data_IF_178227333161
#
_entry.id   IF_178227333161
#
_cell.length_a   1.000
_cell.length_b   1.000
_cell.length_c   1.000
_cell.angle_alpha   90.00
_cell.angle_beta   90.00
_cell.angle_gamma   90.00
#
_symmetry.space_group_name_H-M   'P 1'
#
loop_
_entity.id
_entity.type
_entity.pdbx_description
1 polymer ?
#
# COMPACT_ATOMS: atom_id res chain seq x y z
N UNK A 1 -20.80 -19.18 -27.15
CA UNK A 1 -19.92 -19.52 -27.90
C UNK A 1 -20.17 -19.03 -29.37
N UNK A 2 -19.57 -17.84 -30.21
CA UNK A 2 -19.40 -17.70 -31.17
C UNK A 2 -18.54 -18.76 -32.48
N UNK A 3 -19.19 -18.19 -33.59
CA UNK A 3 -18.94 -19.55 -34.48
C UNK A 3 -17.88 -19.03 -35.21
N UNK A 4 -16.29 -20.31 -35.34
CA UNK A 4 -15.12 -19.96 -35.69
C UNK A 4 -14.75 -19.05 -36.93
N UNK A 5 -15.77 -19.27 -37.84
CA UNK A 5 -16.40 -18.72 -39.21
C UNK A 5 -16.67 -16.91 -38.90
N UNK A 6 -17.26 -16.36 -37.66
CA UNK A 6 -17.13 -15.20 -37.51
C UNK A 6 -16.07 -14.65 -36.90
N UNK A 7 -15.45 -15.49 -36.05
CA UNK A 7 -13.92 -15.02 -35.54
C UNK A 7 -12.93 -14.72 -37.17
N UNK A 8 -13.12 -15.54 -37.47
CA UNK A 8 -12.06 -15.67 -38.59
C UNK A 8 -11.99 -14.47 -39.53
N UNK A 9 -13.42 -14.07 -39.97
CA UNK A 9 -13.71 -12.32 -40.76
C UNK A 9 -13.52 -11.66 -39.83
N UNK A 10 -13.54 -11.42 -38.59
CA UNK A 10 -12.84 -10.13 -38.21
C UNK A 10 -11.19 -10.20 -38.25
N UNK A 11 -10.62 -11.15 -38.22
CA UNK A 11 -9.03 -11.42 -38.46
C UNK A 11 -8.49 -10.95 -39.39
N UNK A 12 -9.94 -11.76 -41.15
CA UNK A 12 -9.42 -11.68 -42.08
C UNK A 12 -10.18 -9.61 -42.10
N UNK A 13 -10.31 -9.03 -41.16
CA UNK A 13 -10.58 -7.49 -41.56
C UNK A 13 -9.83 -6.86 -41.27
N UNK A 14 -8.93 -7.17 -40.15
CA UNK A 14 -7.56 -6.80 -39.39
C UNK A 14 -6.84 -6.47 -40.55
N UNK A 15 -6.46 -7.63 -40.98
CA UNK A 15 -5.42 -7.10 -42.15
C UNK A 15 -6.02 -6.46 -43.17
N UNK A 16 -7.03 -7.04 -44.40
CA UNK A 16 -7.77 -5.96 -45.27
C UNK A 16 -8.04 -4.65 -44.83
N UNK A 17 -7.90 -4.28 -43.75
CA UNK A 17 -8.36 -3.03 -43.69
C UNK A 17 -7.05 -1.87 -43.30
N UNK A 18 -5.80 -2.92 -43.11
CA UNK A 18 -4.18 -2.06 -43.16
C UNK A 18 -3.78 -1.92 -41.54
N UNK A 19 -4.83 -2.64 -40.56
CA UNK A 19 -4.57 -2.16 -39.32
C UNK A 19 -3.52 -3.04 -38.63
N UNK A 20 -3.04 -4.21 -38.66
CA UNK A 20 -1.92 -4.70 -38.56
C UNK A 20 -1.38 -5.48 -40.36
N UNK A 21 -0.03 -5.85 -39.95
CA UNK A 21 0.76 -6.38 -40.76
C UNK A 21 0.59 -8.37 -40.61
N UNK A 22 0.19 -8.85 -41.78
CA UNK A 22 0.44 -10.52 -41.79
C UNK A 22 1.17 -11.10 -41.43
N UNK A 23 2.55 -10.52 -41.71
CA UNK A 23 3.89 -11.02 -42.00
C UNK A 23 4.82 -11.12 -40.55
N UNK A 24 3.88 -9.77 -39.49
CA UNK A 24 4.94 -9.52 -38.45
C UNK A 24 3.60 -10.56 -37.18
N UNK A 25 2.44 -10.49 -37.57
CA UNK A 25 1.43 -11.09 -36.26
C UNK A 25 1.31 -12.39 -36.27
N UNK A 26 1.47 -13.22 -37.60
CA UNK A 26 1.06 -14.32 -37.72
C UNK A 26 2.26 -15.66 -38.02
N UNK A 27 1.97 -16.59 -36.96
CA UNK A 27 2.67 -17.76 -37.10
C UNK A 27 2.15 -18.76 -37.65
N UNK A 28 2.80 -19.77 -38.51
CA UNK A 28 2.34 -20.94 -39.08
C UNK A 28 3.06 -21.84 -38.21
N UNK A 29 2.37 -23.32 -37.88
CA UNK A 29 3.01 -24.01 -37.05
C UNK A 29 2.52 -25.39 -37.76
N UNK A 30 3.03 -26.47 -38.49
CA UNK A 30 2.58 -27.63 -38.36
C UNK A 30 1.67 -28.72 -37.06
N UNK A 31 0.70 -29.33 -37.48
CA UNK A 31 0.54 -29.98 -36.35
C UNK A 31 -0.12 -31.15 -37.07
N UNK A 32 -0.01 -32.67 -36.11
CA UNK A 32 0.30 -33.78 -36.81
C UNK A 32 -1.20 -34.01 -35.96
N UNK A 33 -2.56 -34.41 -36.98
CA UNK A 33 -3.81 -34.52 -36.03
C UNK A 33 -4.04 -36.05 -36.83
N UNK A 34 -4.29 -37.31 -35.46
CA UNK A 34 -4.97 -38.47 -35.78
C UNK A 34 -6.56 -38.33 -36.06
N UNK A 35 -6.70 -38.59 -37.69
CA UNK A 35 -8.23 -38.59 -37.97
C UNK A 35 -8.28 -40.32 -38.46
N UNK A 36 -9.04 -40.85 -37.09
CA UNK A 36 -9.48 -42.28 -37.46
C UNK A 36 -8.39 -42.86 -37.26
N UNK A 37 -7.69 -43.77 -38.00
CA UNK A 37 -6.45 -44.09 -38.48
C UNK A 37 -5.35 -43.85 -39.27
N UNK A 38 -5.74 -42.53 -39.53
CA UNK A 38 -4.63 -41.42 -40.63
C UNK A 38 -4.09 -40.39 -39.20
N UNK A 39 -2.67 -40.04 -39.77
CA UNK A 39 -1.76 -39.06 -39.61
C UNK A 39 -2.11 -38.29 -40.24
N UNK A 40 -2.55 -37.29 -40.38
CA UNK A 40 -2.92 -36.04 -41.18
C UNK A 40 -2.06 -34.49 -40.46
N UNK A 41 -0.78 -34.01 -41.44
CA UNK A 41 -0.18 -32.68 -41.27
C UNK A 41 -1.17 -31.21 -41.67
N UNK A 42 -1.30 -30.43 -40.51
CA UNK A 42 -2.20 -29.56 -40.93
C UNK A 42 -1.33 -28.40 -40.68
N UNK A 43 -1.37 -27.32 -40.86
CA UNK A 43 -0.44 -26.11 -41.12
C UNK A 43 -1.74 -24.93 -40.39
N UNK A 44 -1.93 -25.01 -38.90
CA UNK A 44 -2.66 -24.21 -37.68
C UNK A 44 -1.64 -22.98 -37.79
N UNK A 45 -2.53 -21.40 -38.23
CA UNK A 45 -2.12 -20.00 -37.70
C UNK A 45 -2.10 -19.44 -36.27
N UNK A 46 -1.59 -19.10 -35.41
CA UNK A 46 -1.72 -18.61 -34.33
C UNK A 46 -1.16 -17.61 -34.79
N UNK A 47 -1.55 -16.90 -34.17
CA UNK A 47 -1.92 -14.64 -33.68
C UNK A 47 -1.57 -14.33 -32.66
N UNK A 48 -0.16 -13.13 -32.54
CA UNK A 48 0.13 -12.22 -31.65
C UNK A 48 -1.09 -11.91 -30.87
N UNK A 49 -0.50 -11.06 -29.84
CA UNK A 49 -1.64 -10.54 -28.82
C UNK A 49 -2.22 -8.90 -29.21
N UNK A 50 -1.44 -8.54 -30.71
CA UNK A 50 -1.78 -7.72 -31.48
C UNK A 50 -3.39 -7.87 -32.24
N UNK A 51 -3.44 -9.34 -33.04
CA UNK A 51 -4.80 -9.66 -33.69
C UNK A 51 -5.47 -9.76 -32.89
N UNK A 52 -5.43 -10.19 -31.30
CA UNK A 52 -6.04 -10.68 -29.85
C UNK A 52 -7.30 -9.02 -29.84
N UNK A 53 -6.10 -8.27 -29.64
CA UNK A 53 -6.42 -6.66 -29.25
C UNK A 53 -7.66 -6.39 -29.93
N UNK A 54 -7.46 -6.28 -31.73
CA UNK A 54 -8.12 -5.45 -32.84
C UNK A 54 -9.32 -6.26 -33.13
N UNK A 55 -8.96 -7.83 -33.08
CA UNK A 55 -9.97 -8.43 -33.09
C UNK A 55 -11.58 -8.25 -31.90
N UNK A 56 -10.87 -7.84 -30.57
CA UNK A 56 -11.92 -7.54 -29.19
C UNK A 56 -12.35 -6.24 -29.38
N UNK A 57 -11.70 -5.56 -29.96
CA UNK A 57 -12.19 -4.19 -30.08
C UNK A 57 -13.55 -4.30 -31.27
N UNK A 58 -13.68 -5.06 -32.24
CA UNK A 58 -14.37 -5.26 -33.38
C UNK A 58 -15.43 -6.25 -33.08
N UNK A 59 -15.40 -7.09 -32.47
CA UNK A 59 -16.16 -8.18 -31.69
C UNK A 59 -17.24 -7.62 -30.95
N UNK A 60 -18.33 -7.71 -31.42
CA UNK A 60 -20.03 -7.25 -30.93
C UNK A 60 -20.55 -8.51 -30.35
N UNK A 61 -20.27 -8.35 -29.01
CA UNK A 61 -20.81 -9.66 -28.00
C UNK A 61 -20.90 -8.99 -26.51
N UNK A 62 -21.40 -9.25 -25.70
CA UNK A 62 -21.24 -9.15 -24.49
C UNK A 62 -20.28 -8.92 -24.17
N UNK A 63 -19.07 -10.00 -23.93
CA UNK A 63 -17.69 -10.08 -23.57
C UNK A 63 -16.58 -9.33 -24.34
N UNK A 64 -17.01 -8.47 -25.69
CA UNK A 64 -16.65 -7.71 -26.60
C UNK A 64 -16.55 -5.95 -26.15
N UNK A 65 -18.09 -6.04 -25.11
CA UNK A 65 -18.09 -5.10 -24.36
C UNK A 65 -17.44 -5.04 -23.09
N UNK A 66 -17.24 -5.85 -22.61
CA UNK A 66 -16.51 -6.21 -21.43
C UNK A 66 -14.96 -5.45 -21.48
N UNK A 67 -14.59 -6.35 -22.30
CA UNK A 67 -12.75 -6.19 -22.87
C UNK A 67 -12.62 -4.54 -23.81
N UNK A 68 -13.37 -4.30 -24.14
CA UNK A 68 -13.35 -2.77 -24.60
C UNK A 68 -13.57 -1.51 -23.61
N UNK A 69 -14.45 -1.69 -22.02
CA UNK A 69 -14.40 -1.06 -21.16
C UNK A 69 -13.33 -1.50 -20.48
N UNK A 70 -12.76 -2.76 -19.96
CA UNK A 70 -11.32 -2.96 -19.32
C UNK A 70 -10.10 -2.49 -20.13
N UNK A 71 -9.60 -2.20 -21.78
CA UNK A 71 -9.34 -1.34 -22.30
C UNK A 71 -9.24 -0.48 -22.43
N UNK A 72 -10.46 0.45 -22.57
CA UNK A 72 -10.57 1.75 -22.45
C UNK A 72 -10.13 2.26 -20.91
N UNK A 73 -10.42 1.82 -19.79
CA UNK A 73 -9.83 1.78 -18.41
C UNK A 73 -8.43 1.96 -18.04
N UNK A 74 -7.80 0.73 -19.15
CA UNK A 74 -6.25 0.66 -19.09
C UNK A 74 -5.73 1.48 -19.62
N UNK A 75 -6.37 2.54 -20.88
CA UNK A 75 -6.05 3.66 -21.07
C UNK A 75 -6.43 5.21 -20.51
N UNK A 76 -7.47 4.83 -20.43
CA UNK A 76 -7.51 6.23 -18.91
C UNK A 76 -6.04 6.54 -17.83
N UNK A 77 -6.14 5.17 -17.04
CA UNK A 77 -4.92 5.21 -16.32
C UNK A 77 -3.48 5.56 -16.62
N UNK A 78 -3.60 4.82 -17.89
CA UNK A 78 -2.22 5.28 -18.87
C UNK A 78 -2.35 6.95 -18.86
N UNK A 79 -3.07 7.24 -19.44
CA UNK A 79 -3.44 8.73 -19.72
C UNK A 79 -3.30 9.71 -18.46
N UNK A 80 -3.98 9.54 -17.77
CA UNK A 80 -4.21 10.34 -16.45
C UNK A 80 -2.86 10.07 -15.82
N UNK A 81 -2.69 8.85 -15.74
CA UNK A 81 -1.83 8.41 -14.30
C UNK A 81 -0.13 8.15 -14.69
N UNK A 82 -0.32 8.03 -15.95
CA UNK A 82 1.55 8.02 -16.58
C UNK A 82 1.64 6.57 -16.67
N UNK A 83 0.82 5.59 -16.06
CA UNK A 83 1.01 4.48 -16.13
C UNK A 83 -0.55 3.12 -15.51
N UNK A 84 -0.08 1.89 -16.24
CA UNK A 84 -1.22 1.07 -16.03
C UNK A 84 -0.52 0.03 -15.48
N UNK A 85 -0.97 -0.65 -14.56
CA UNK A 85 -0.73 -2.12 -13.34
C UNK A 85 -1.20 -2.84 -13.78
N UNK A 86 -1.05 -4.05 -13.70
CA UNK A 86 -2.13 -5.39 -13.53
C UNK A 86 -1.87 -6.14 -12.50
N UNK A 87 -2.51 -5.35 -11.94
CA UNK A 87 -2.56 -5.66 -10.11
C UNK A 87 -2.61 -7.00 -9.49
N UNK A 88 -3.13 -8.21 -10.32
CA UNK A 88 -3.56 -9.33 -10.20
C UNK A 88 -2.15 -10.17 -10.33
N UNK A 89 -1.39 -10.04 -11.30
CA UNK A 89 -0.02 -9.95 -11.49
C UNK A 89 1.32 -9.36 -10.61
N UNK A 90 0.48 -8.60 -10.44
CA UNK A 90 1.62 -7.75 -8.96
C UNK A 90 1.72 -8.49 -8.03
N UNK A 91 0.06 -8.97 -7.48
CA UNK A 91 0.30 -9.86 -5.86
C UNK A 91 0.42 -11.33 -6.05
N UNK A 92 0.64 -12.09 -7.30
CA UNK A 92 0.94 -12.99 -7.45
C UNK A 92 2.61 -12.85 -7.70
N UNK A 93 3.22 -11.88 -7.92
CA UNK A 93 4.42 -11.76 -8.20
C UNK A 93 5.39 -11.60 -6.88
N UNK A 94 3.97 -10.33 -6.06
CA UNK A 94 4.76 -10.64 -4.55
C UNK A 94 5.06 -11.84 -3.94
N UNK A 95 4.28 -12.36 -3.80
CA UNK A 95 4.14 -13.71 -2.64
C UNK A 95 5.09 -14.60 -3.82
N UNK A 96 5.57 -14.59 -5.19
CA UNK A 96 6.84 -15.42 -5.83
C UNK A 96 8.08 -14.45 -4.87
N UNK A 97 8.00 -13.19 -5.03
CA UNK A 97 9.37 -12.32 -5.04
C UNK A 97 9.44 -12.62 -2.84
N UNK A 98 8.65 -12.47 -2.26
CA UNK A 98 8.86 -12.58 -0.73
C UNK A 98 9.09 -14.07 -0.71
N UNK A 99 8.69 -15.11 -1.57
CA UNK A 99 9.06 -16.42 -0.53
C UNK A 99 10.34 -16.95 -1.50
N UNK A 100 10.71 -16.13 -2.65
CA UNK A 100 12.18 -16.42 -2.91
C UNK A 100 13.29 -15.37 -2.36
N UNK A 101 12.84 -14.23 -1.27
CA UNK A 101 13.92 -13.90 -0.14
C UNK A 101 13.82 -14.18 0.31
N UNK A 102 12.67 -15.27 1.31
CA UNK A 102 12.79 -16.13 2.48
C UNK A 102 13.51 -17.52 1.86
N UNK A 103 13.39 -17.83 0.80
CA UNK A 103 14.37 -18.99 0.76
C UNK A 103 16.05 -18.43 0.58
N UNK A 104 16.67 -17.39 0.01
CA UNK A 104 17.74 -16.69 -0.06
C UNK A 104 18.22 -16.43 1.25
N UNK A 105 17.77 -15.69 2.18
CA UNK A 105 17.64 -16.03 3.74
C UNK A 105 17.97 -17.06 4.25
N UNK A 106 17.44 -18.02 3.96
CA UNK A 106 17.77 -19.65 4.09
C UNK A 106 19.04 -20.02 3.89
N UNK A 107 19.27 -19.65 2.57
CA UNK A 107 20.53 -20.28 1.94
C UNK A 107 21.76 -19.22 2.39
N UNK A 108 21.40 -18.06 2.66
CA UNK A 108 22.60 -17.31 3.19
C UNK A 108 23.05 -17.30 4.80
N UNK A 109 21.88 -17.83 5.88
CA UNK A 109 22.06 -17.80 6.91
C UNK A 109 23.47 -18.89 7.37
N UNK A 110 23.74 -19.80 6.58
CA UNK A 110 24.88 -20.98 6.21
C UNK A 110 25.98 -20.41 5.86
N UNK A 111 26.32 -19.26 5.68
CA UNK A 111 27.19 -19.06 5.14
C UNK A 111 27.53 -17.36 5.46
N UNK A 112 28.94 -17.05 6.16
CA UNK A 112 29.16 -15.59 6.97
C UNK A 112 30.01 -14.68 5.49
N UNK A 113 29.33 -14.61 4.92
CA UNK A 113 29.15 -13.76 4.12
C UNK A 113 28.52 -12.06 4.26
N UNK A 114 28.79 -11.42 5.11
CA UNK A 114 27.88 -10.09 5.53
C UNK A 114 27.48 -9.12 4.37
N UNK A 115 27.74 -9.16 3.28
CA UNK A 115 27.35 -8.62 1.98
C UNK A 115 26.29 -8.92 1.52
N UNK A 116 25.86 -10.45 1.38
CA UNK A 116 24.49 -10.65 1.27
C UNK A 116 23.76 -10.85 1.86
N UNK A 117 23.93 -10.78 2.86
CA UNK A 117 22.32 -10.59 4.04
C UNK A 117 21.87 -9.06 4.12
N UNK A 118 23.25 -8.18 3.92
CA UNK A 118 22.57 -6.50 4.10
C UNK A 118 22.15 -6.43 2.68
N UNK A 119 22.63 -6.63 1.60
CA UNK A 119 21.27 -6.58 0.34
C UNK A 119 20.17 -7.25 0.41
N UNK A 120 20.34 -8.61 0.98
CA UNK A 120 18.88 -8.96 1.04
C UNK A 120 17.49 -8.28 1.88
N UNK A 121 18.10 -7.47 3.07
CA UNK A 121 17.61 -6.76 4.21
C UNK A 121 17.62 -5.77 2.80
N UNK A 122 18.24 -4.87 2.48
CA UNK A 122 17.82 -3.87 1.48
C UNK A 122 16.88 -3.87 0.53
N UNK A 123 16.95 -4.84 0.06
CA UNK A 123 15.88 -5.70 -0.71
C UNK A 123 14.53 -5.76 -0.26
N UNK A 124 14.13 -6.07 0.86
CA UNK A 124 13.23 -6.39 1.74
C UNK A 124 12.40 -5.29 1.74
N UNK A 125 13.20 -4.73 2.31
CA UNK A 125 12.45 -2.69 3.39
C UNK A 125 12.22 -1.73 1.68
N UNK A 126 12.79 -2.14 0.75
CA UNK A 126 12.14 -1.71 -0.55
C UNK A 126 11.13 -2.28 -0.99
N UNK A 127 11.23 -3.59 -0.84
CA UNK A 127 9.74 -3.94 -1.01
C UNK A 127 8.92 -3.81 -0.51
N UNK A 128 9.01 -3.78 0.91
CA UNK A 128 8.01 -3.26 2.05
C UNK A 128 7.13 -1.60 1.75
N UNK A 129 8.42 -1.22 1.26
CA UNK A 129 7.82 0.24 1.12
C UNK A 129 7.24 0.39 -0.07
N UNK A 130 7.88 -0.20 -1.10
CA UNK A 130 6.97 -0.38 -2.17
C UNK A 130 5.21 -0.93 -2.80
N UNK A 131 5.14 -1.93 -1.63
CA UNK A 131 3.86 -2.19 -1.11
C UNK A 131 3.05 -1.58 -0.07
N UNK A 132 3.56 -0.72 0.20
CA UNK A 132 2.87 0.06 1.27
C UNK A 132 2.18 1.31 0.70
N UNK A 133 3.42 1.89 -0.31
CA UNK A 133 2.52 3.26 -0.80
C UNK A 133 2.04 2.60 -2.15
N UNK A 134 1.65 1.15 -2.95
CA UNK A 134 0.91 1.39 -3.62
C UNK A 134 -0.80 0.92 -3.02
N UNK A 135 -0.35 0.66 -2.06
CA UNK A 135 -1.62 0.24 -0.94
C UNK A 135 -2.01 1.88 -0.50
N UNK A 136 -1.32 2.85 -0.38
CA UNK A 136 -1.55 4.05 -0.61
C UNK A 136 -2.60 4.43 -1.39
N UNK A 137 -1.33 4.29 -2.36
CA UNK A 137 -2.46 5.08 -3.80
C UNK A 137 -3.85 4.54 -4.25
N UNK A 138 -4.26 2.80 -4.17
CA UNK A 138 -5.19 3.10 -3.96
C UNK A 138 -6.17 2.62 -3.12
N UNK A 139 -5.89 3.95 -2.02
CA UNK A 139 -6.82 3.81 -0.39
C UNK A 139 -7.33 2.66 -0.29
N UNK A 140 -6.31 1.88 0.18
CA UNK A 140 -6.49 0.35 0.58
C UNK A 140 -5.98 0.68 1.48
N UNK A 141 -6.37 0.65 2.76
CA UNK A 141 -5.61 0.36 4.07
C UNK A 141 -6.20 -0.77 5.25
N UNK A 142 -4.77 -1.32 5.96
CA UNK A 142 -5.06 -2.48 6.80
C UNK A 142 -6.82 -2.32 7.63
N UNK A 143 -7.40 -3.43 7.53
CA UNK A 143 -8.58 -3.67 8.05
C UNK A 143 -8.53 -4.15 9.30
N UNK A 144 -7.59 -4.91 9.79
CA UNK A 144 -7.18 -5.61 10.83
C UNK A 144 -6.10 -4.97 11.81
N UNK A 145 -5.97 -4.60 13.01
CA UNK A 145 -5.27 -4.21 14.04
C UNK A 145 -5.22 -5.22 15.42
N UNK A 146 -4.61 -4.72 16.63
CA UNK A 146 -4.70 -5.19 17.29
C UNK A 146 -5.74 -4.90 18.53
N UNK A 147 -6.93 -5.90 18.87
CA UNK A 147 -7.79 -5.51 19.68
C UNK A 147 -7.55 -6.17 21.54
N UNK A 148 -6.03 -5.08 21.77
CA UNK A 148 -5.84 -5.16 23.14
C UNK A 148 -6.08 -3.94 23.65
N UNK A 149 -7.22 -3.83 25.03
CA UNK A 149 -7.00 -2.57 25.72
C UNK A 149 -5.49 -2.28 26.26
N UNK A 150 -5.12 -1.36 26.31
CA UNK A 150 -3.81 -0.38 27.01
C UNK A 150 -4.33 0.35 28.18
N UNK A 151 -4.64 0.12 29.24
CA UNK A 151 -4.82 1.71 30.49
C UNK A 151 -3.43 2.49 30.54
N UNK A 152 -4.10 3.81 30.01
CA UNK A 152 -3.20 4.63 29.99
C UNK A 152 -4.64 5.83 30.40
N UNK A 153 -4.00 7.20 30.89
CA UNK A 153 -4.60 8.29 31.14
C UNK A 153 -4.41 9.37 30.14
N UNK A 154 -4.51 10.40 30.52
CA UNK A 154 -4.48 12.34 29.80
C UNK A 154 -3.31 12.45 30.71
N UNK A 155 -3.82 12.26 32.19
CA UNK A 155 -2.40 12.44 33.11
C UNK A 155 -1.31 11.73 32.57
N UNK A 156 -1.00 10.35 32.69
CA UNK A 156 -0.20 10.16 32.06
C UNK A 156 1.07 10.40 30.91
N UNK A 157 0.38 10.75 30.25
CA UNK A 157 0.84 11.39 28.81
C UNK A 157 1.21 13.12 29.16
N UNK A 158 0.32 13.62 30.04
CA UNK A 158 0.84 14.59 30.07
C UNK A 158 1.95 14.61 31.48
N UNK A 159 2.53 13.92 32.52
CA UNK A 159 3.92 13.95 32.88
C UNK A 159 4.49 13.41 31.65
N UNK A 160 4.48 12.55 30.78
CA UNK A 160 5.56 12.14 29.99
C UNK A 160 6.02 13.50 28.93
N UNK A 161 4.64 13.95 28.59
CA UNK A 161 5.57 15.57 27.78
C UNK A 161 6.28 16.51 29.10
N UNK A 162 6.00 16.87 30.10
CA UNK A 162 6.16 17.61 31.20
C UNK A 162 7.88 16.79 31.49
N UNK A 163 7.99 15.37 31.20
CA UNK A 163 9.42 15.01 31.91
C UNK A 163 10.53 15.32 30.08
N UNK A 164 9.89 15.72 29.05
CA UNK A 164 10.21 15.87 27.83
C UNK A 164 10.97 17.27 27.88
N UNK A 165 9.88 17.62 28.08
CA UNK A 165 10.08 19.02 28.58
C UNK A 165 11.06 19.56 28.71
N UNK A 166 11.21 19.26 30.25
CA UNK A 166 12.13 19.51 31.29
C UNK A 166 13.64 19.18 31.08
N UNK A 167 13.43 18.16 29.40
CA UNK A 167 14.75 17.51 29.34
C UNK A 167 15.62 17.95 28.11
N UNK A 168 14.48 18.68 27.33
CA UNK A 168 14.64 19.55 25.99
C UNK A 168 15.08 21.17 26.62
N UNK A 169 14.37 21.13 27.74
CA UNK A 169 15.13 22.94 28.08
C UNK A 169 15.93 22.47 28.56
N UNK A 170 16.93 21.58 29.14
CA UNK A 170 17.66 21.61 29.72
C UNK A 170 19.15 21.50 29.07
N UNK A 171 18.50 20.97 27.47
CA UNK A 171 20.01 20.37 26.07
C UNK A 171 19.42 21.95 25.80
N UNK A 172 18.75 22.85 26.17
CA UNK A 172 18.60 23.97 25.11
C UNK A 172 18.04 24.27 23.67
N UNK A 173 17.34 22.71 23.75
CA UNK A 173 16.60 22.15 22.66
C UNK A 173 14.59 23.16 22.55
N UNK A 174 14.21 23.60 23.39
CA UNK A 174 13.05 24.01 23.57
C UNK A 174 13.23 25.26 24.77
N UNK A 175 11.94 25.86 24.83
CA UNK A 175 11.28 27.15 25.76
C UNK A 175 10.13 26.33 26.60
N UNK A 176 10.01 27.34 27.85
CA UNK A 176 8.72 27.05 28.32
C UNK A 176 7.42 26.95 27.96
N UNK A 177 7.32 27.43 26.48
CA UNK A 177 6.25 27.24 25.46
C UNK A 177 5.72 26.13 24.93
N UNK A 178 7.17 25.35 24.95
CA UNK A 178 7.07 23.67 24.73
C UNK A 178 6.03 22.76 25.05
N UNK A 179 5.26 22.42 25.01
CA UNK A 179 4.42 21.05 25.34
C UNK A 179 3.10 22.02 26.05
N UNK A 180 3.20 23.21 26.19
CA UNK A 180 2.33 24.42 27.11
C UNK A 180 0.96 24.71 26.62
N UNK A 181 -0.38 23.77 26.98
CA UNK A 181 -1.27 24.20 26.49
C UNK A 181 -2.19 25.54 26.42
N UNK A 182 -2.51 25.39 24.97
CA UNK A 182 -2.71 27.01 24.39
C UNK A 182 -4.24 27.33 25.84
N UNK A 183 -5.12 26.01 25.65
CA UNK A 183 -6.53 26.13 26.92
C UNK A 183 -6.22 24.93 27.79
N UNK A 184 -6.58 25.00 28.87
CA UNK A 184 -6.34 23.78 29.46
C UNK A 184 -7.44 22.51 29.28
N UNK A 185 -7.06 21.82 29.12
CA UNK A 185 -8.07 20.25 29.15
C UNK A 185 -7.93 20.06 27.84
N UNK A 186 -7.06 20.99 26.66
CA UNK A 186 -7.52 20.44 25.30
C UNK A 186 -6.56 19.40 25.45
N UNK A 187 -5.98 18.84 25.62
CA UNK A 187 -4.93 17.59 25.97
C UNK A 187 -6.07 16.40 26.06
N UNK A 188 -6.47 16.42 27.30
CA UNK A 188 -7.62 15.58 28.22
C UNK A 188 -9.06 15.06 27.24
N UNK A 189 -9.04 16.45 26.31
CA UNK A 189 -10.37 16.57 25.01
C UNK A 189 -9.98 15.77 24.11
N UNK A 190 -8.67 15.58 23.62
CA UNK A 190 -7.84 15.54 21.94
C UNK A 190 -7.89 13.88 22.47
N UNK A 191 -7.67 13.14 24.06
CA UNK A 191 -6.80 11.93 24.69
C UNK A 191 -8.62 11.24 24.66
N UNK A 192 -9.65 11.95 25.43
CA UNK A 192 -10.84 12.05 25.22
C UNK A 192 -11.58 11.28 23.82
N UNK A 193 -11.41 12.02 22.84
CA UNK A 193 -11.97 11.79 21.76
C UNK A 193 -11.37 10.17 21.17
N UNK A 194 -10.35 10.01 21.17
CA UNK A 194 -9.10 8.70 21.06
C UNK A 194 -10.00 7.67 21.66
N UNK A 195 -10.21 7.99 22.85
CA UNK A 195 -10.54 6.40 23.79
C UNK A 195 -11.74 6.44 24.15
N UNK A 196 -12.74 7.48 23.78
CA UNK A 196 -13.93 7.21 23.60
C UNK A 196 -14.84 6.03 23.22
N UNK A 197 -15.96 5.77 23.97
CA UNK A 197 -16.81 4.70 23.31
C UNK A 197 -18.14 5.23 23.12
N UNK A 198 -18.52 4.76 22.20
CA UNK A 198 -20.25 5.07 21.47
C UNK A 198 -20.74 3.80 21.79
N UNK A 199 -21.80 3.76 22.02
CA UNK A 199 -22.55 2.25 22.51
C UNK A 199 -21.98 1.71 22.73
N UNK A 200 -20.68 1.48 23.83
CA UNK A 200 -19.84 -0.08 24.15
C UNK A 200 -19.16 -0.64 22.72
N UNK A 201 -18.89 0.57 21.79
CA UNK A 201 -18.20 0.44 20.98
C UNK A 201 -16.86 1.50 20.71
N UNK A 202 -15.96 1.16 20.76
CA UNK A 202 -14.62 2.01 20.53
C UNK A 202 -14.74 2.82 19.64
N UNK A 203 -14.93 4.26 19.44
CA UNK A 203 -14.47 4.79 18.12
C UNK A 203 -13.37 4.61 17.34
N UNK A 204 -12.22 4.30 17.93
CA UNK A 204 -11.17 3.32 17.14
C UNK A 204 -11.00 2.03 18.06
N UNK A 205 -11.42 0.76 17.22
CA UNK A 205 -11.29 0.28 17.83
C UNK A 205 -10.17 -1.06 18.08
N UNK A 206 -8.81 -0.58 17.53
CA UNK A 206 -7.44 -0.94 17.50
C UNK A 206 -6.39 -0.13 17.72
N UNK A 207 -5.20 -0.71 18.63
CA UNK A 207 -4.50 -0.04 19.11
C UNK A 207 -3.93 0.88 18.04
N UNK A 208 -3.23 0.26 17.07
CA UNK A 208 -2.95 1.17 15.68
C UNK A 208 -3.83 2.28 15.81
N UNK A 209 -4.83 2.25 15.51
CA UNK A 209 -5.94 3.32 14.66
C UNK A 209 -5.96 4.44 16.41
N UNK A 210 -5.87 4.14 17.77
CA UNK A 210 -6.05 4.86 18.30
C UNK A 210 -4.61 5.85 18.64
N UNK A 211 -3.20 5.11 18.14
CA UNK A 211 -1.66 5.68 17.76
C UNK A 211 -2.28 6.72 16.61
N UNK A 212 -2.60 6.01 15.88
CA UNK A 212 -2.52 6.78 14.76
C UNK A 212 -3.02 8.13 14.63
N UNK A 213 -4.59 8.13 15.61
CA UNK A 213 -5.15 9.19 15.43
C UNK A 213 -5.06 10.39 16.86
N UNK A 214 -3.95 9.66 17.87
CA UNK A 214 -3.72 10.63 18.94
C UNK A 214 -2.42 10.82 17.90
N UNK A 215 -1.60 10.78 17.20
CA UNK A 215 -0.63 11.19 16.52
C UNK A 215 -1.34 12.72 15.75
N UNK A 216 -2.39 12.10 14.93
CA UNK A 216 -2.53 13.31 14.06
C UNK A 216 -3.65 14.25 14.50
N UNK A 217 -4.29 14.12 16.02
CA UNK A 217 -4.83 14.95 16.36
C UNK A 217 -3.69 16.25 17.41
N UNK A 218 -3.05 15.70 17.62
CA UNK A 218 -1.95 16.09 18.48
C UNK A 218 -1.36 17.40 17.56
N UNK A 219 -1.33 16.75 16.60
CA UNK A 219 -0.73 17.76 15.44
C UNK A 219 -1.25 18.64 14.78
N UNK A 220 -2.20 18.26 14.32
CA UNK A 220 -3.89 19.09 13.50
C UNK A 220 -4.42 20.22 13.99
N UNK A 221 -4.74 19.74 16.08
CA UNK A 221 -5.65 20.30 16.75
C UNK A 221 -4.63 21.58 17.40
N UNK A 222 -3.40 21.59 16.82
CA UNK A 222 -1.96 22.46 17.79
C UNK A 222 -2.87 22.75 19.20
N UNK A 223 -2.73 21.92 19.83
CA UNK A 223 -2.83 21.81 21.68
C UNK A 223 -1.89 22.92 22.50
N UNK A 224 -0.72 23.03 22.00
CA UNK A 224 0.16 23.80 22.26
C UNK A 224 0.78 25.35 21.71
N UNK A 225 0.97 25.57 22.67
CA UNK A 225 1.65 27.18 22.26
C UNK A 225 2.56 26.55 21.19
N UNK A 226 3.56 25.34 21.79
CA UNK A 226 4.99 25.38 20.75
C UNK A 226 4.81 24.32 20.76
N UNK A 227 5.80 23.21 19.76
CA UNK A 227 6.25 21.97 19.82
C UNK A 227 5.12 20.59 19.05
N UNK A 228 3.94 21.42 19.01
CA UNK A 228 2.72 20.28 18.55
C UNK A 228 3.52 19.17 17.75
N UNK A 229 4.01 19.05 16.81
CA UNK A 229 4.71 18.40 15.70
C UNK A 229 6.20 17.24 16.47
N UNK A 230 6.33 17.84 17.71
CA UNK A 230 7.16 16.78 18.71
C UNK A 230 6.74 16.33 19.69
N UNK A 231 5.59 17.15 20.14
CA UNK A 231 5.01 16.27 21.07
C UNK A 231 3.99 15.20 20.78
N UNK A 232 3.01 15.57 19.11
CA UNK A 232 2.34 14.09 18.71
C UNK A 232 3.08 13.46 18.45
N UNK A 233 4.52 13.27 17.91
CA UNK A 233 5.49 12.15 17.46
C UNK A 233 5.91 11.29 18.84
N UNK A 234 6.38 12.11 19.94
CA UNK A 234 6.40 11.71 21.62
C UNK A 234 5.23 11.07 21.85
N UNK A 235 4.04 11.76 21.86
CA UNK A 235 2.91 10.68 22.12
C UNK A 235 2.47 9.62 21.53
N UNK A 236 3.00 9.49 20.04
CA UNK A 236 2.46 8.40 19.11
C UNK A 236 3.56 7.23 19.99
N UNK A 237 4.66 7.20 20.24
CA UNK A 237 5.79 6.38 20.41
C UNK A 237 5.59 6.49 21.74
N UNK A 238 5.03 7.04 23.11
CA UNK A 238 5.12 6.87 24.33
C UNK A 238 4.09 5.47 24.35
N UNK A 239 2.47 5.91 23.34
CA UNK A 239 1.73 4.97 23.48
C UNK A 239 1.54 3.63 22.70
N UNK A 240 2.54 3.86 21.94
CA UNK A 240 3.22 2.76 21.49
C UNK A 240 4.24 1.22 22.40
N UNK A 241 4.43 1.91 22.94
CA UNK A 241 5.87 1.66 24.24
C UNK A 241 4.69 0.81 25.30
N UNK A 242 3.48 1.40 25.66
CA UNK A 242 2.00 1.25 26.55
C UNK A 242 1.69 -0.77 26.15
N UNK A 243 1.99 -0.67 24.98
CA UNK A 243 1.03 -1.57 24.06
C UNK A 243 2.28 -2.94 24.34
N UNK A 244 3.65 -3.01 24.75
CA UNK A 244 4.50 -3.91 25.04
C UNK A 244 4.52 -4.90 23.88
N UNK A 245 4.68 -4.00 22.71
CA UNK A 245 4.79 -4.77 21.47
C UNK A 245 5.89 -4.32 20.40
N UNK A 246 7.39 -4.58 19.76
CA UNK A 246 7.96 -4.13 19.04
C UNK A 246 7.62 -3.60 18.02
N UNK A 247 6.44 -2.63 17.66
CA UNK A 247 5.94 -1.78 17.19
C UNK A 247 6.93 -0.92 16.44
N UNK A 248 7.87 -0.13 17.47
CA UNK A 248 8.84 0.95 17.64
C UNK A 248 9.90 0.43 16.77
N UNK A 249 10.66 -0.68 16.68
CA UNK A 249 11.26 -1.36 15.49
C UNK A 249 10.82 -1.03 14.04
N UNK A 250 9.95 -0.91 13.87
CA UNK A 250 9.00 -1.04 12.61
C UNK A 250 9.16 0.64 12.16
N UNK A 251 9.15 1.36 12.91
CA UNK A 251 9.13 3.39 11.96
C UNK A 251 10.79 3.68 12.73
N UNK A 252 11.41 4.11 11.79
CA UNK A 252 12.59 4.81 11.74
C UNK A 252 12.14 6.41 12.27
N UNK A 253 13.44 6.92 13.14
CA UNK A 253 13.20 8.60 13.25
C UNK A 253 12.58 9.23 12.17
N UNK A 254 13.17 8.75 10.99
CA UNK A 254 13.42 9.55 9.77
C UNK A 254 11.91 9.64 9.19
N UNK A 255 11.71 8.06 9.17
CA UNK A 255 10.12 7.81 8.58
C UNK A 255 9.44 8.46 9.56
N UNK A 256 8.90 8.76 10.74
CA UNK A 256 8.13 9.31 11.80
C UNK A 256 8.27 10.86 11.85
N UNK A 257 9.89 11.19 11.51
CA UNK A 257 9.74 12.49 11.12
C UNK A 257 9.38 13.23 9.70
N UNK A 258 9.53 12.69 8.75
CA UNK A 258 8.60 12.77 7.36
C UNK A 258 6.82 12.64 7.68
N UNK A 259 6.43 11.37 8.81
CA UNK A 259 5.06 10.93 8.66
C UNK A 259 4.66 12.82 9.28
N UNK A 260 4.93 13.09 10.35
CA UNK A 260 5.00 14.32 11.21
C UNK A 260 4.57 15.54 10.71
N UNK A 261 5.75 15.58 9.49
CA UNK A 261 5.40 16.72 8.45
C UNK A 261 4.31 16.33 7.17
N UNK A 262 4.03 15.32 6.96
CA UNK A 262 3.22 14.91 6.31
C UNK A 262 1.85 15.93 6.68
N UNK A 263 1.31 14.77 7.88
CA UNK A 263 0.88 14.86 8.97
C UNK A 263 -0.17 16.61 8.77
N UNK A 264 1.03 17.41 9.18
CA UNK A 264 1.38 18.79 9.55
C UNK A 264 0.67 19.69 8.45
N UNK A 265 1.17 19.18 6.86
CA UNK A 265 1.09 20.00 6.11
C UNK A 265 0.06 19.44 4.98
N UNK A 266 -0.94 18.76 5.56
CA UNK A 266 -2.44 18.00 4.72
C UNK A 266 -3.16 18.60 5.05
N UNK A 267 -4.28 18.35 4.19
CA UNK A 267 -5.75 19.16 3.96
C UNK A 267 -6.14 18.27 5.37
N UNK A 268 -7.00 18.99 6.14
CA UNK A 268 -8.07 18.27 6.74
C UNK A 268 -9.19 17.46 6.42
N UNK A 269 -9.65 17.41 5.24
CA UNK A 269 -10.12 16.17 4.19
C UNK A 269 -9.25 15.21 4.15
N UNK A 270 -7.79 15.27 4.04
CA UNK A 270 -7.10 14.13 4.29
C UNK A 270 -7.04 13.40 5.26
N UNK A 271 -7.78 13.12 6.27
CA UNK A 271 -7.43 12.46 7.34
C UNK A 271 -7.38 11.21 7.50
N UNK A 272 -8.27 10.50 6.63
CA UNK A 272 -8.38 9.40 6.26
C UNK A 272 -7.16 8.78 5.76
N UNK A 273 -6.59 9.10 4.63
CA UNK A 273 -5.67 9.12 3.66
C UNK A 273 -4.37 8.59 5.28
N UNK A 274 -4.20 10.01 5.85
CA UNK A 274 -3.08 10.16 7.10
C UNK A 274 -3.01 8.73 7.73
N UNK A 275 -3.94 8.45 8.54
CA UNK A 275 -4.62 8.00 9.40
C UNK A 275 -4.15 6.62 8.66
N UNK A 276 -4.27 6.32 7.34
CA UNK A 276 -4.07 5.31 6.50
C UNK A 276 -2.85 4.84 6.33
N UNK A 277 -2.17 6.02 6.21
CA UNK A 277 -0.56 5.63 5.66
C UNK A 277 -0.05 5.49 7.33
N UNK A 278 0.03 6.01 8.42
CA UNK A 278 0.04 5.53 9.61
C UNK A 278 -0.21 4.19 9.87
N UNK A 279 -1.40 3.38 9.57
CA UNK A 279 -1.63 2.12 9.82
C UNK A 279 -1.08 1.37 9.26
N UNK A 280 -0.50 1.55 7.58
CA UNK A 280 0.53 0.88 6.43
C UNK A 280 1.79 0.62 7.35
N UNK A 281 2.43 2.03 7.66
CA UNK A 281 3.77 1.73 8.38
C UNK A 281 4.10 0.99 9.42
N UNK A 282 2.72 0.92 10.35
CA UNK A 282 2.70 0.18 11.75
C UNK A 282 2.35 -1.51 11.45
N UNK A 283 1.72 -1.78 10.08
CA UNK A 283 1.65 -3.22 9.95
C UNK A 283 2.20 -3.40 8.84
N UNK A 284 3.24 -2.96 7.86
CA UNK A 284 4.50 -3.22 7.25
C UNK A 284 4.96 -4.50 8.17
N UNK A 285 4.56 -5.62 7.27
CA UNK A 285 5.71 -7.13 8.10
C UNK A 285 4.35 -7.99 8.37
N UNK A 286 3.12 -7.86 8.45
CA UNK A 286 2.14 -8.47 8.67
C UNK A 286 1.45 -9.02 7.65
N UNK A 287 1.86 -9.51 6.81
CA UNK A 287 1.26 -9.49 5.35
C UNK A 287 1.95 -11.47 5.49
N UNK A 288 1.25 -11.75 6.33
CA UNK A 288 1.03 -13.72 6.27
C UNK A 288 -0.26 -13.80 5.63
#
# INVERSE_FOLDING_TARGET
YRDIKTIGKHINNVFSDGELEFSSTVAKFATVQIEGTREVEREIEYYNLDVIISVGYRVKSQRGVQFRQWATQRLKDYLIKGYAINHQQLEKNKAQFLQTLADLKILTEGNSQIEAKDILTLIQNFSDTFFALNSYDKNIFPAKGTKEEVETSAEELEKGLAQLKAELIRKGEATQLFAQEKTKGNLEGIFGNVFQSVFGQDAYPTFEEKAAHLLYFIIKNHPFNDGNKRSGAFSFIWFLKKAKKDFIKKISPEALTTLTLLIAESNPKDKDRMIGLVLLLLNSGSYE
#
